data_IF_073483574468
#
_entry.id   IF_073483574468
#
_cell.length_a   1.000
_cell.length_b   1.000
_cell.length_c   1.000
_cell.angle_alpha   90.00
_cell.angle_beta   90.00
_cell.angle_gamma   90.00
#
_symmetry.space_group_name_H-M   'P 1'
#
loop_
_entity.id
_entity.type
_entity.pdbx_description
1 polymer ?
#
# COMPACT_ATOMS: atom_id res chain seq x y z
N UNK A 1 19.54 -1.71 0.69
CA UNK A 1 20.42 -0.88 -0.34
C UNK A 1 21.10 0.59 -0.44
N UNK A 2 22.42 0.34 0.19
CA UNK A 2 22.93 1.88 0.24
C UNK A 2 23.26 2.35 -0.61
N UNK A 3 23.95 2.18 -1.87
CA UNK A 3 23.52 2.60 -2.90
C UNK A 3 22.60 2.85 -4.26
N UNK A 4 21.59 2.45 -3.63
CA UNK A 4 20.15 2.86 -4.56
C UNK A 4 20.09 4.44 -4.98
N UNK A 5 19.57 4.90 -6.18
CA UNK A 5 19.93 6.03 -7.15
C UNK A 5 18.87 6.05 -7.67
N UNK A 6 18.04 5.48 -8.14
CA UNK A 6 16.13 5.79 -8.54
C UNK A 6 15.60 4.55 -8.76
N UNK A 7 14.79 4.34 -10.10
CA UNK A 7 14.23 3.47 -10.30
C UNK A 7 14.43 3.05 -12.39
N UNK A 8 13.90 2.17 -12.59
CA UNK A 8 14.32 1.55 -14.10
C UNK A 8 13.07 1.50 -14.34
N UNK A 9 12.27 2.19 -15.92
CA UNK A 9 11.48 2.53 -16.30
C UNK A 9 10.98 0.78 -17.01
N UNK A 10 9.97 0.06 -16.72
CA UNK A 10 9.40 -0.62 -17.09
C UNK A 10 8.13 -0.50 -18.18
N UNK A 11 7.12 -1.28 -18.82
CA UNK A 11 6.24 -1.82 -19.21
C UNK A 11 5.32 -2.75 -19.21
N UNK A 12 4.25 -2.61 -18.72
CA UNK A 12 2.96 -3.82 -18.50
C UNK A 12 1.44 -3.51 -18.42
N UNK A 13 0.78 -4.70 -18.51
CA UNK A 13 -0.75 -4.45 -18.22
C UNK A 13 -1.26 -5.33 -17.75
N UNK A 14 -2.22 -5.30 -17.11
CA UNK A 14 -3.46 -5.91 -16.26
C UNK A 14 -4.66 -5.65 -16.17
N UNK A 15 -5.62 -6.50 -15.57
CA UNK A 15 -7.09 -5.86 -15.26
C UNK A 15 -7.40 -7.42 -13.92
N UNK A 16 -8.75 -6.45 -13.16
CA UNK A 16 -9.21 -6.94 -12.32
C UNK A 16 -10.50 -6.86 -12.72
N UNK A 17 -11.20 -8.07 -12.02
CA UNK A 17 -12.93 -7.28 -12.13
C UNK A 17 -13.55 -7.61 -10.31
N UNK A 18 -13.67 -6.55 -9.47
CA UNK A 18 -14.27 -6.41 -8.44
C UNK A 18 -15.68 -6.69 -8.96
N UNK A 19 -16.20 -6.95 -7.46
CA UNK A 19 -17.54 -7.53 -7.05
C UNK A 19 -18.11 -7.48 -6.16
N UNK A 20 -19.21 -7.28 -5.89
CA UNK A 20 -19.83 -7.62 -4.49
C UNK A 20 -19.53 -8.81 -4.03
N UNK A 21 -19.25 -8.64 -2.50
CA UNK A 21 -18.78 -10.76 -2.12
C UNK A 21 -20.03 -11.63 -2.13
N UNK A 22 -20.72 -11.06 -1.56
CA UNK A 22 -22.53 -12.01 -1.51
C UNK A 22 -22.94 -12.25 -2.93
N UNK A 23 -22.58 -11.03 -3.80
CA UNK A 23 -23.38 -11.24 -4.77
C UNK A 23 -22.36 -12.34 -5.93
N UNK A 24 -20.87 -12.06 -5.70
CA UNK A 24 -19.63 -13.33 -5.92
C UNK A 24 -20.37 -14.97 -5.72
N UNK A 25 -20.62 -14.21 -4.52
CA UNK A 25 -20.80 -16.12 -3.64
C UNK A 25 -21.85 -16.44 -4.03
N UNK A 26 -23.42 -15.90 -4.29
CA UNK A 26 -24.39 -16.46 -4.67
C UNK A 26 -24.46 -17.03 -6.36
N UNK A 27 -23.54 -16.67 -7.17
CA UNK A 27 -23.64 -16.96 -8.31
C UNK A 27 -22.23 -17.93 -8.25
N UNK A 28 -21.67 -18.31 -7.17
CA UNK A 28 -20.46 -19.67 -7.51
C UNK A 28 -19.51 -18.91 -8.45
N UNK A 29 -18.97 -17.68 -8.15
CA UNK A 29 -17.64 -16.88 -8.85
C UNK A 29 -16.33 -18.29 -7.84
N UNK A 30 -15.22 -18.15 -8.72
CA UNK A 30 -14.29 -17.98 -8.50
C UNK A 30 -13.50 -17.00 -7.79
N UNK A 31 -13.47 -16.62 -6.89
CA UNK A 31 -12.41 -15.61 -5.96
C UNK A 31 -11.48 -15.74 -5.55
N UNK A 32 -10.44 -14.82 -6.22
CA UNK A 32 -9.32 -14.92 -5.53
C UNK A 32 -8.55 -14.29 -4.50
N UNK A 33 -9.03 -12.65 -3.80
CA UNK A 33 -8.72 -12.32 -2.99
C UNK A 33 -10.40 -11.01 -2.43
N UNK A 34 -10.31 -10.75 -1.16
CA UNK A 34 -11.27 -10.47 -1.18
C UNK A 34 -10.38 -8.31 -0.69
N UNK A 35 -11.55 -7.85 -0.92
CA UNK A 35 -10.64 -5.67 -0.63
C UNK A 35 -11.64 -5.73 0.75
N UNK A 36 -10.71 -5.65 1.76
CA UNK A 36 -11.33 -5.51 2.86
C UNK A 36 -11.38 -4.32 3.36
N UNK A 37 -10.22 -3.45 2.84
CA UNK A 37 -10.03 -1.90 3.02
C UNK A 37 -9.38 -1.02 2.13
N UNK A 38 -9.58 0.31 2.02
CA UNK A 38 -9.02 0.95 0.79
C UNK A 38 -8.76 2.32 1.51
N UNK A 39 -7.64 2.91 1.54
CA UNK A 39 -7.46 4.79 1.87
C UNK A 39 -6.67 5.31 0.53
N UNK A 40 -6.86 6.29 0.75
CA UNK A 40 -6.25 7.14 -0.29
C UNK A 40 -6.26 8.81 0.34
N UNK A 41 -5.02 9.49 0.20
CA UNK A 41 -4.87 10.51 0.52
C UNK A 41 -3.97 11.43 -0.38
N UNK A 42 -3.77 12.33 -0.16
CA UNK A 42 -2.56 13.55 -0.98
C UNK A 42 -1.66 13.93 0.26
N UNK A 43 -0.35 14.48 -0.34
CA UNK A 43 0.69 15.41 0.26
C UNK A 43 0.24 16.93 0.86
N UNK A 44 -0.10 17.18 -0.79
CA UNK A 44 -0.42 18.77 -0.99
C UNK A 44 0.42 19.90 -0.29
N UNK A 45 1.52 19.11 0.25
CA UNK A 45 2.67 20.42 0.65
C UNK A 45 3.57 20.73 -0.85
N UNK A 46 4.08 19.46 -1.06
CA UNK A 46 4.94 19.52 -2.59
C UNK A 46 4.78 18.56 -3.55
N UNK A 47 5.13 19.16 -4.72
CA UNK A 47 4.58 18.60 -5.85
C UNK A 47 4.94 17.10 -6.10
N UNK A 48 6.46 16.96 -5.64
CA UNK A 48 6.91 15.93 -6.01
C UNK A 48 8.12 15.28 -4.86
N UNK A 49 7.83 15.78 -3.71
CA UNK A 49 8.88 15.22 -2.53
C UNK A 49 7.87 14.46 -1.92
N UNK A 50 7.82 13.55 -1.23
CA UNK A 50 7.24 12.78 -0.24
C UNK A 50 6.71 13.23 1.55
N UNK A 51 6.02 13.41 1.88
CA UNK A 51 5.63 14.06 3.27
C UNK A 51 5.83 13.20 4.23
N UNK A 52 5.80 11.43 3.77
CA UNK A 52 5.63 10.57 4.61
C UNK A 52 4.49 10.55 5.66
N UNK A 53 3.70 11.63 6.35
CA UNK A 53 2.52 11.46 6.65
C UNK A 53 1.29 11.19 5.82
N UNK A 54 1.43 11.35 4.73
CA UNK A 54 0.12 10.98 4.11
C UNK A 54 -0.02 9.88 3.82
N UNK A 55 1.06 9.12 3.49
CA UNK A 55 1.73 7.70 4.05
C UNK A 55 0.89 6.74 4.99
N UNK A 56 1.18 7.28 6.58
CA UNK A 56 0.77 7.22 7.73
C UNK A 56 -1.02 6.77 7.64
N UNK A 57 -1.66 8.25 6.98
CA UNK A 57 -3.15 8.58 7.13
C UNK A 57 -3.55 7.34 6.12
N UNK A 58 -3.18 7.29 4.72
CA UNK A 58 -3.13 6.38 4.06
C UNK A 58 -3.58 5.03 4.49
N UNK A 59 -2.80 4.19 5.09
CA UNK A 59 -2.24 3.34 5.84
C UNK A 59 -3.36 2.51 6.98
N UNK A 60 -3.56 3.73 7.61
CA UNK A 60 -4.28 4.10 8.86
C UNK A 60 -6.29 3.57 8.27
N UNK A 61 -6.25 4.56 6.91
CA UNK A 61 -7.43 4.81 6.96
C UNK A 61 -7.90 3.08 6.29
N UNK A 62 -6.63 2.87 5.55
CA UNK A 62 -7.00 1.46 4.96
C UNK A 62 -7.26 0.31 5.48
N UNK A 63 -6.29 0.36 6.95
CA UNK A 63 -6.38 -0.54 8.03
C UNK A 63 -7.64 -0.28 8.79
N UNK A 64 -9.01 0.61 8.64
CA UNK A 64 -9.55 1.14 9.89
C UNK A 64 -10.76 -0.35 9.56
N UNK A 65 -11.11 -1.12 10.55
CA UNK A 65 -12.20 -1.93 11.07
C UNK A 65 -10.96 -3.25 10.07
N UNK A 66 -10.19 -3.42 10.24
CA UNK A 66 -9.45 -4.68 9.41
C UNK A 66 -8.85 -4.81 10.97
N UNK A 67 -9.28 -6.03 11.62
CA UNK A 67 -8.29 -7.02 12.97
C UNK A 67 -7.62 -7.88 12.74
N UNK A 68 -7.73 -8.32 11.80
CA UNK A 68 -6.45 -9.57 11.03
C UNK A 68 -5.05 -9.02 11.23
N UNK A 69 -4.17 -9.35 11.85
CA UNK A 69 -2.85 -8.91 11.42
C UNK A 69 -2.37 -9.10 10.15
N UNK A 70 -1.37 -8.18 9.65
CA UNK A 70 -0.42 -7.94 8.16
C UNK A 70 0.87 -8.90 8.57
N UNK A 71 0.84 -9.61 7.45
CA UNK A 71 1.74 -10.56 7.64
C UNK A 71 2.89 -10.03 6.55
N UNK A 72 2.21 -9.55 4.90
CA UNK A 72 3.14 -9.31 4.14
C UNK A 72 2.63 -7.70 3.70
N UNK A 73 3.62 -6.71 3.51
CA UNK A 73 3.83 -5.25 2.73
C UNK A 73 4.16 -5.85 1.42
N UNK A 74 3.03 -5.35 0.24
CA UNK A 74 4.16 -4.57 -0.82
C UNK A 74 4.51 -3.20 -1.17
N UNK A 75 5.23 -2.96 -0.66
CA UNK A 75 5.95 -1.42 -0.64
C UNK A 75 5.76 -0.93 -2.15
N UNK A 76 5.81 0.63 -2.60
CA UNK A 76 5.96 0.94 -3.43
C UNK A 76 7.25 0.86 -3.95
N UNK A 77 8.50 1.05 -3.01
CA UNK A 77 9.59 0.48 -3.55
C UNK A 77 10.41 1.26 -4.76
N UNK A 78 10.41 2.60 -4.84
CA UNK A 78 10.95 3.28 -6.06
C UNK A 78 12.51 3.20 -6.48
N UNK A 79 13.09 2.58 -5.02
CA UNK A 79 14.69 2.94 -5.05
C UNK A 79 15.07 4.27 -4.96
N UNK A 80 14.47 5.26 -4.76
CA UNK A 80 14.55 6.60 -4.23
C UNK A 80 15.39 6.87 -3.26
N UNK A 81 16.23 7.39 -2.81
CA UNK A 81 16.96 7.71 -1.56
C UNK A 81 16.05 8.28 -0.53
N UNK A 82 15.16 9.74 -0.86
CA UNK A 82 14.36 10.33 -0.53
C UNK A 82 13.23 9.36 -0.41
N UNK A 83 12.58 8.52 -1.29
CA UNK A 83 10.85 8.25 -1.45
C UNK A 83 11.24 6.69 -0.35
N UNK A 84 12.27 5.90 -0.10
CA UNK A 84 12.35 5.01 0.55
C UNK A 84 12.19 5.13 1.75
N UNK A 85 13.02 5.63 2.69
CA UNK A 85 13.40 6.31 3.61
C UNK A 85 11.72 6.85 4.31
N UNK A 86 11.18 7.77 3.53
CA UNK A 86 9.71 8.42 3.89
C UNK A 86 8.74 7.38 3.96
N UNK A 87 8.90 6.30 3.03
CA UNK A 87 8.16 5.10 2.88
C UNK A 87 8.18 4.16 4.04
N UNK A 88 9.49 3.82 4.78
CA UNK A 88 10.20 3.13 5.65
C UNK A 88 9.75 3.59 6.78
N UNK A 89 10.14 5.02 7.56
CA UNK A 89 9.84 5.51 8.58
C UNK A 89 8.20 5.54 8.47
N UNK A 90 7.09 6.22 7.72
CA UNK A 90 5.49 5.73 7.43
C UNK A 90 5.33 4.81 7.95
N UNK A 91 5.67 3.35 7.44
CA UNK A 91 5.39 1.89 7.73
C UNK A 91 5.66 1.71 9.69
N UNK A 92 6.94 2.21 9.66
CA UNK A 92 7.90 1.94 10.89
C UNK A 92 6.88 2.66 12.01
N UNK A 93 6.00 3.73 11.86
CA UNK A 93 4.85 4.44 12.76
C UNK A 93 3.71 3.78 12.74
N UNK A 94 3.07 3.06 11.83
CA UNK A 94 2.16 2.56 11.74
C UNK A 94 1.85 1.16 12.42
N UNK A 95 2.87 0.61 11.98
CA UNK A 95 3.38 -1.33 12.62
C UNK A 95 4.08 -1.68 13.70
N UNK A 96 5.25 -0.63 14.00
CA UNK A 96 5.86 -0.35 14.90
C UNK A 96 7.06 -1.56 14.93
N UNK A 97 7.04 -2.43 16.13
CA UNK A 97 7.63 -3.95 15.79
C UNK A 97 7.15 -4.45 14.88
N UNK A 98 6.29 -4.66 14.97
CA UNK A 98 5.43 -5.52 14.69
C UNK A 98 4.92 -5.32 12.70
N UNK A 99 6.20 -4.78 12.43
CA UNK A 99 6.45 -4.64 10.45
C UNK A 99 5.98 -6.36 9.87
N UNK A 100 5.04 -5.81 9.00
CA UNK A 100 4.63 -7.02 8.17
C UNK A 100 5.99 -7.64 7.40
N UNK A 101 6.46 -8.65 6.72
CA UNK A 101 7.43 -9.35 5.79
C UNK A 101 7.69 -8.59 5.09
#
# INVERSE_FOLDING_TARGET
DAHRDGFVIAGGGGMVVVEELEHALARGAHIYAEIVGYGATSDGADMVAPSGEGAVRCMKMAMHGVDTPIDYLNSHGTSTPVGDVKELAAIREVFGDKSPA
#
